data_IF_199739741194
#
_entry.id   IF_199739741194
#
_cell.length_a   1.000
_cell.length_b   1.000
_cell.length_c   1.000
_cell.angle_alpha   90.00
_cell.angle_beta   90.00
_cell.angle_gamma   90.00
#
_symmetry.space_group_name_H-M   'P 1'
#
loop_
_entity.id
_entity.type
_entity.pdbx_description
1 polymer ?
#
# COMPACT_ATOMS: atom_id res chain seq x y z
N UNK A 1 42.74 -9.17 -30.87
CA UNK A 1 42.26 -8.82 -31.80
C UNK A 1 40.58 -9.56 -31.45
N UNK A 2 39.53 -8.58 -31.68
CA UNK A 2 37.90 -8.86 -31.37
C UNK A 2 37.41 -10.13 -30.24
N UNK A 3 36.59 -9.92 -29.49
CA UNK A 3 35.05 -8.11 -29.87
C UNK A 3 34.62 -8.50 -28.08
N UNK A 4 34.61 -7.17 -27.95
CA UNK A 4 33.78 -6.57 -26.90
C UNK A 4 32.33 -6.96 -27.43
N UNK A 5 31.68 -7.59 -26.54
CA UNK A 5 30.05 -7.74 -26.56
C UNK A 5 29.44 -6.43 -26.28
N UNK A 6 29.10 -5.61 -27.07
CA UNK A 6 28.54 -4.89 -27.22
C UNK A 6 27.13 -5.11 -25.98
N UNK A 7 27.26 -3.77 -24.81
CA UNK A 7 26.10 -3.46 -23.80
C UNK A 7 24.68 -3.74 -24.39
N UNK A 8 23.56 -4.55 -24.64
CA UNK A 8 22.51 -4.75 -24.50
C UNK A 8 21.85 -4.48 -23.33
N UNK A 9 22.27 -3.47 -22.45
CA UNK A 9 21.61 -3.42 -20.80
C UNK A 9 21.50 -2.15 -20.34
N UNK A 10 21.08 -1.50 -21.36
CA UNK A 10 20.56 -0.26 -20.62
C UNK A 10 18.93 0.64 -20.96
N UNK A 11 17.72 -0.08 -21.19
CA UNK A 11 16.60 0.22 -21.28
C UNK A 11 15.31 -0.18 -20.60
N UNK A 12 15.31 -1.35 -19.80
CA UNK A 12 14.73 -1.81 -18.79
C UNK A 12 14.55 -0.65 -17.90
N UNK A 13 13.44 -0.54 -17.69
CA UNK A 13 12.94 0.95 -16.25
C UNK A 13 13.30 0.17 -14.91
N UNK A 14 14.56 0.63 -14.32
CA UNK A 14 14.60 0.05 -13.37
C UNK A 14 13.86 -0.59 -12.33
N UNK A 15 12.94 -2.01 -12.06
CA UNK A 15 11.82 -2.22 -11.46
C UNK A 15 11.46 -2.14 -10.24
N UNK A 16 10.98 -1.73 -9.55
CA UNK A 16 10.61 -1.05 -8.08
C UNK A 16 10.53 -2.73 -7.40
N UNK A 17 11.40 -3.42 -7.00
CA UNK A 17 10.48 -4.39 -6.03
C UNK A 17 10.43 -4.53 -4.61
N UNK A 18 9.76 -3.27 -4.51
CA UNK A 18 9.07 -2.99 -2.84
C UNK A 18 8.01 -4.42 -2.92
N UNK A 19 7.69 -5.12 -1.52
CA UNK A 19 6.45 -5.39 -1.85
C UNK A 19 5.39 -4.67 -1.65
N UNK A 20 4.31 -5.03 -2.72
CA UNK A 20 3.00 -4.36 -2.86
C UNK A 20 1.91 -5.32 -2.52
N UNK A 21 0.62 -4.19 -2.86
CA UNK A 21 -0.43 -5.39 -3.05
C UNK A 21 -1.65 -3.95 -3.38
N UNK A 22 -2.71 -4.76 -4.20
CA UNK A 22 -3.46 -3.52 -4.34
C UNK A 22 -4.86 -3.80 -3.53
N UNK A 23 -5.67 -2.54 -3.62
CA UNK A 23 -7.19 -2.61 -2.64
C UNK A 23 -8.16 -1.97 -4.07
N UNK A 24 -9.28 -3.02 -4.11
CA UNK A 24 -10.31 -2.20 -4.71
C UNK A 24 -11.27 -1.95 -4.11
N UNK A 25 -11.82 -1.04 -4.22
CA UNK A 25 -12.90 0.16 -3.46
C UNK A 25 -13.92 -0.61 -3.94
N UNK A 26 -14.63 -1.11 -2.99
CA UNK A 26 -16.41 -1.89 -3.26
C UNK A 26 -17.34 -1.06 -2.77
N UNK A 27 -18.86 -1.44 -2.75
CA UNK A 27 -19.67 -0.81 -1.69
C UNK A 27 -20.08 -1.12 -0.36
N UNK A 28 -19.69 -2.57 -0.42
CA UNK A 28 -19.41 -3.20 0.95
C UNK A 28 -18.42 -2.88 2.07
N UNK A 29 -17.06 -2.16 1.18
CA UNK A 29 -16.10 -1.29 2.06
C UNK A 29 -16.21 -0.25 2.18
N UNK A 30 -17.21 0.42 1.77
CA UNK A 30 -17.68 2.22 2.18
C UNK A 30 -18.23 2.08 3.81
N UNK A 31 -18.66 0.81 4.21
CA UNK A 31 -19.48 0.99 5.19
C UNK A 31 -18.83 1.12 6.48
N UNK A 32 -17.24 0.66 6.47
CA UNK A 32 -16.41 0.85 7.51
C UNK A 32 -15.37 1.67 7.33
N UNK A 33 -15.59 2.52 8.45
CA UNK A 33 -14.38 3.73 8.64
C UNK A 33 -12.98 2.86 9.41
N UNK A 34 -12.89 1.66 9.24
CA UNK A 34 -11.58 1.21 9.06
C UNK A 34 -11.28 -0.12 7.98
N UNK A 35 -10.14 -0.21 7.62
CA UNK A 35 -10.02 -0.85 6.79
C UNK A 35 -9.10 -1.95 6.92
N UNK A 36 -8.82 -3.59 6.76
CA UNK A 36 -8.23 -4.21 7.11
C UNK A 36 -7.04 -4.34 6.03
N UNK A 37 -5.74 -4.57 6.32
CA UNK A 37 -4.42 -5.03 5.46
C UNK A 37 -4.48 -6.62 5.26
N UNK A 38 -4.36 -7.02 4.15
CA UNK A 38 -4.37 -8.75 3.41
C UNK A 38 -3.49 -9.39 4.18
N UNK A 39 -4.21 -10.39 4.98
CA UNK A 39 -3.01 -10.85 6.16
C UNK A 39 -1.84 -11.67 5.48
N UNK A 40 -1.63 -11.80 4.46
CA UNK A 40 -0.77 -12.33 3.54
C UNK A 40 0.71 -11.57 3.61
N UNK A 41 0.01 -10.02 3.26
CA UNK A 41 1.15 -9.03 3.06
C UNK A 41 1.43 -8.64 4.75
N UNK A 42 0.82 -8.55 5.57
CA UNK A 42 1.08 -8.51 7.19
C UNK A 42 2.19 -9.76 7.55
N UNK A 43 2.06 -10.81 6.95
CA UNK A 43 2.60 -12.03 7.63
C UNK A 43 3.53 -12.21 7.22
N UNK A 44 3.96 -11.93 5.84
CA UNK A 44 5.35 -11.79 5.04
C UNK A 44 6.04 -10.45 4.90
N UNK A 45 6.02 -9.37 4.88
CA UNK A 45 6.09 -7.96 4.56
C UNK A 45 6.37 -7.07 5.83
N UNK A 46 5.46 -7.45 7.76
CA UNK A 46 5.47 -6.39 7.91
C UNK A 46 6.52 -6.99 9.49
N UNK A 47 6.68 -6.15 10.14
CA UNK A 47 7.59 -6.55 11.45
C UNK A 47 6.39 -7.66 12.18
N UNK A 48 6.97 -8.18 13.21
CA UNK A 48 6.11 -8.75 13.99
C UNK A 48 5.71 -7.71 15.03
N UNK A 49 6.67 -6.51 15.96
CA UNK A 49 6.27 -5.82 16.63
C UNK A 49 5.33 -4.72 14.92
N UNK A 50 4.41 -4.25 15.09
CA UNK A 50 3.90 -3.18 14.13
C UNK A 50 3.67 -1.79 15.13
N UNK A 51 4.25 -0.59 14.65
CA UNK A 51 3.82 0.85 15.28
C UNK A 51 2.61 0.66 15.28
N UNK A 52 2.07 1.34 16.46
CA UNK A 52 0.66 1.90 16.39
C UNK A 52 0.35 3.08 15.30
N UNK A 53 1.39 3.69 15.18
CA UNK A 53 1.13 4.79 13.99
C UNK A 53 2.17 4.68 12.95
N UNK A 54 1.31 5.05 11.38
CA UNK A 54 1.84 4.68 10.11
C UNK A 54 1.49 6.02 9.55
N UNK A 55 2.12 6.24 8.23
CA UNK A 55 1.53 7.03 7.43
C UNK A 55 1.59 6.73 5.65
N UNK A 56 0.65 7.05 5.39
CA UNK A 56 0.34 6.83 3.41
C UNK A 56 1.06 8.32 3.43
N UNK A 57 2.06 7.69 2.09
CA UNK A 57 2.27 9.13 1.52
C UNK A 57 1.98 8.56 -0.06
N UNK A 58 1.68 9.61 -0.33
CA UNK A 58 1.12 10.22 -1.82
C UNK A 58 1.97 10.17 -2.67
N UNK A 59 1.89 10.09 -4.37
CA UNK A 59 2.80 10.20 -5.13
C UNK A 59 3.08 11.86 -5.19
N UNK A 60 2.16 12.44 -5.31
CA UNK A 60 2.39 14.01 -4.86
C UNK A 60 3.06 14.45 -3.63
N UNK A 61 3.80 13.40 -2.81
CA UNK A 61 3.97 13.99 -1.42
C UNK A 61 3.81 13.88 -0.27
N UNK A 62 1.99 14.37 -0.27
CA UNK A 62 1.30 14.26 0.47
C UNK A 62 1.50 13.21 1.53
N UNK A 63 0.94 13.44 2.64
CA UNK A 63 1.09 12.21 3.72
C UNK A 63 -0.74 12.57 4.62
N UNK A 64 -0.81 11.34 5.40
CA UNK A 64 -2.08 11.21 5.91
C UNK A 64 -1.53 10.19 7.16
N UNK A 65 -1.47 10.48 8.00
CA UNK A 65 -1.37 9.77 9.46
C UNK A 65 -2.62 8.76 9.39
N UNK A 66 -1.91 7.66 9.95
CA UNK A 66 -3.12 6.13 10.08
C UNK A 66 -2.54 5.45 11.41
N UNK A 67 -3.80 5.37 12.12
CA UNK A 67 -3.91 4.14 12.93
C UNK A 67 -3.77 3.39 12.71
N UNK A 68 -2.86 1.88 13.17
CA UNK A 68 -2.87 0.83 13.18
C UNK A 68 -3.16 -0.50 14.25
N UNK A 69 -4.07 -1.11 14.39
CA UNK A 69 -4.67 -2.04 15.25
C UNK A 69 -4.37 -3.18 14.86
N UNK A 70 -3.51 -4.50 15.79
CA UNK A 70 -3.75 -5.90 16.03
C UNK A 70 -5.09 -6.49 16.47
N UNK A 71 -5.55 -7.06 15.46
CA UNK A 71 -7.57 -7.13 16.02
C UNK A 71 -7.19 -8.86 15.67
N UNK A 72 -7.72 -9.80 16.40
CA UNK A 72 -7.94 -11.18 16.03
C UNK A 72 -6.96 -11.78 15.08
N UNK A 73 -5.42 -11.29 15.08
CA UNK A 73 -4.38 -11.62 14.39
C UNK A 73 -4.47 -11.01 13.17
N UNK A 74 -5.11 -9.90 12.76
CA UNK A 74 -5.37 -9.35 11.95
C UNK A 74 -4.66 -7.70 11.93
N UNK A 75 -4.63 -7.31 10.76
CA UNK A 75 -4.02 -6.04 10.53
C UNK A 75 -5.08 -5.06 10.54
N UNK A 76 -6.24 -3.96 11.01
CA UNK A 76 -7.05 -3.28 10.66
C UNK A 76 -6.06 -1.48 10.89
N UNK A 77 -6.20 -0.29 9.59
CA UNK A 77 -6.69 0.67 10.27
C UNK A 77 -7.81 1.37 10.61
N UNK A 78 -7.43 1.74 12.18
CA UNK A 78 -8.60 2.21 13.18
C UNK A 78 -9.01 3.91 12.52
N UNK A 79 -8.51 4.50 12.09
CA UNK A 79 -8.39 5.75 12.05
C UNK A 79 -7.14 6.57 11.04
N UNK A 80 -7.94 8.02 10.07
CA UNK A 80 -6.45 7.90 9.26
C UNK A 80 -7.35 7.73 7.52
N UNK A 81 -8.07 6.40 7.86
CA UNK A 81 -8.76 5.98 6.61
C UNK A 81 -9.65 6.92 5.75
N UNK A 82 -10.76 7.12 6.80
CA UNK A 82 -11.69 7.71 5.82
C UNK A 82 -11.55 9.56 5.52
N UNK A 83 -10.36 9.80 6.14
CA UNK A 83 -10.01 11.02 5.83
C UNK A 83 -9.10 11.15 4.56
N UNK A 84 -8.31 10.14 4.36
CA UNK A 84 -7.53 9.81 2.84
C UNK A 84 -8.23 9.29 1.88
N UNK A 85 -9.67 8.49 2.27
CA UNK A 85 -10.57 8.14 1.13
C UNK A 85 -11.27 9.43 0.92
N UNK A 86 -11.27 10.67 1.53
CA UNK A 86 -12.65 11.44 1.40
C UNK A 86 -11.72 12.51 0.62
N UNK A 87 -9.93 12.20 0.91
CA UNK A 87 -8.85 13.64 0.28
C UNK A 87 -8.99 13.32 -1.40
N UNK A 88 -8.72 11.70 -1.55
CA UNK A 88 -8.68 10.70 -3.08
C UNK A 88 -10.31 10.92 -3.66
N UNK A 89 -11.41 11.16 -3.05
CA UNK A 89 -12.37 11.29 -3.57
C UNK A 89 -12.97 10.01 -4.28
N UNK A 90 -12.67 8.91 -3.24
CA UNK A 90 -12.46 7.38 -3.78
C UNK A 90 -13.90 6.72 -3.83
N UNK A 91 -14.06 6.17 -4.82
CA UNK A 91 -15.37 5.79 -5.19
C UNK A 91 -15.40 4.44 -5.11
N UNK A 92 -16.73 3.53 -5.80
CA UNK A 92 -16.78 2.00 -6.21
C UNK A 92 -16.05 1.66 -7.35
N UNK A 93 -15.16 1.14 -7.69
CA UNK A 93 -14.13 0.35 -8.59
C UNK A 93 -13.01 0.73 -8.51
N UNK A 94 -12.45 2.52 -7.97
CA UNK A 94 -11.38 2.59 -7.91
C UNK A 94 -10.37 1.28 -7.29
N UNK A 95 -8.87 1.73 -7.72
CA UNK A 95 -7.76 0.91 -7.55
C UNK A 95 -7.08 1.68 -7.04
N UNK A 96 -6.65 0.99 -5.55
CA UNK A 96 -5.21 1.47 -4.60
C UNK A 96 -4.07 0.26 -4.99
N UNK A 97 -3.29 0.97 -4.98
CA UNK A 97 -1.48 0.73 -5.29
C UNK A 97 -0.91 1.16 -3.73
N UNK A 98 -0.70 0.01 -2.72
CA UNK A 98 0.61 0.28 -1.74
C UNK A 98 1.52 -0.73 -1.98
#
# INVERSE_FOLDING_TARGET
MRSSTKDLNSNIPNHDNRPSFFKLITHDTNANHSWRIPPAFVSTHLPKEVPIEAIFKGPSGDCWNITLCRNKGNMVIQYGWDQFHKDHSLGDNDLLVF
#
